data_IF_317070547133
#
_entry.id   IF_317070547133
#
_cell.length_a   1.000
_cell.length_b   1.000
_cell.length_c   1.000
_cell.angle_alpha   90.00
_cell.angle_beta   90.00
_cell.angle_gamma   90.00
#
_symmetry.space_group_name_H-M   'P 1'
#
loop_
_entity.id
_entity.type
_entity.pdbx_description
1 polymer ?
#
# COMPACT_ATOMS: atom_id res chain seq x y z
N UNK A 1 -29.84 -17.09 -42.36
CA UNK A 1 -29.22 -18.46 -41.63
C UNK A 1 -28.21 -19.20 -42.19
N UNK A 2 -26.87 -18.77 -41.33
CA UNK A 2 -25.91 -19.31 -42.69
C UNK A 2 -25.49 -20.93 -42.01
N UNK A 3 -25.71 -21.61 -42.94
CA UNK A 3 -26.28 -23.03 -43.10
C UNK A 3 -24.38 -23.48 -43.14
N UNK A 4 -23.97 -23.77 -41.64
CA UNK A 4 -22.62 -24.55 -41.30
C UNK A 4 -22.78 -26.38 -42.24
N UNK A 5 -22.02 -26.58 -42.93
CA UNK A 5 -21.56 -27.61 -43.16
C UNK A 5 -21.64 -28.65 -42.33
N UNK A 6 -21.95 -30.15 -42.49
CA UNK A 6 -21.98 -31.38 -42.06
C UNK A 6 -20.86 -31.53 -41.17
N UNK A 7 -19.36 -31.28 -42.54
CA UNK A 7 -18.16 -31.67 -42.31
C UNK A 7 -17.39 -30.52 -41.17
N UNK A 8 -17.69 -29.28 -41.51
CA UNK A 8 -17.30 -28.15 -40.48
C UNK A 8 -17.58 -28.66 -38.99
N UNK A 9 -18.98 -28.49 -38.53
CA UNK A 9 -19.39 -29.24 -37.19
C UNK A 9 -18.65 -30.34 -37.22
N UNK A 10 -18.21 -31.50 -37.64
CA UNK A 10 -17.57 -32.55 -36.96
C UNK A 10 -16.14 -32.18 -36.71
N UNK A 11 -15.49 -31.30 -37.83
CA UNK A 11 -13.95 -30.51 -37.54
C UNK A 11 -13.98 -29.39 -36.19
N UNK A 12 -15.56 -28.80 -36.17
CA UNK A 12 -15.17 -28.06 -34.57
C UNK A 12 -15.27 -29.17 -33.23
N UNK A 13 -16.59 -30.03 -33.44
CA UNK A 13 -16.13 -31.09 -32.42
C UNK A 13 -15.13 -31.80 -31.79
N UNK A 14 -14.40 -31.89 -32.65
CA UNK A 14 -12.89 -32.85 -32.81
C UNK A 14 -11.98 -31.78 -32.36
N UNK A 15 -12.02 -30.30 -32.64
CA UNK A 15 -11.02 -29.29 -32.41
C UNK A 15 -11.82 -29.19 -30.33
N UNK A 16 -12.28 -29.08 -30.69
CA UNK A 16 -13.11 -28.79 -29.16
C UNK A 16 -12.97 -30.06 -28.05
N UNK A 17 -12.90 -31.08 -28.17
CA UNK A 17 -12.68 -32.57 -27.75
C UNK A 17 -10.71 -32.27 -27.59
N UNK A 18 -9.92 -32.01 -28.63
CA UNK A 18 -8.78 -31.89 -28.26
C UNK A 18 -7.95 -30.89 -27.55
N UNK A 19 -9.17 -29.67 -27.33
CA UNK A 19 -8.60 -28.83 -26.59
C UNK A 19 -9.24 -29.13 -24.78
N UNK A 20 -9.72 -29.73 -24.49
CA UNK A 20 -10.63 -30.44 -23.46
C UNK A 20 -9.47 -31.61 -23.20
N UNK A 21 -8.60 -32.06 -24.12
CA UNK A 21 -7.64 -33.07 -23.79
C UNK A 21 -6.39 -32.57 -23.75
N UNK A 22 -6.05 -31.71 -23.89
CA UNK A 22 -4.91 -31.45 -23.51
C UNK A 22 -5.11 -29.85 -22.60
N UNK A 23 -6.24 -29.36 -22.25
CA UNK A 23 -6.47 -29.19 -20.55
C UNK A 23 -6.72 -30.14 -19.68
N UNK A 24 -5.36 -30.52 -19.43
CA UNK A 24 -5.40 -31.39 -18.38
C UNK A 24 -5.53 -30.36 -16.61
N UNK A 25 -6.73 -30.70 -16.48
CA UNK A 25 -7.46 -30.00 -15.53
C UNK A 25 -6.46 -30.71 -13.93
N UNK A 26 -5.28 -30.50 -13.71
CA UNK A 26 -4.78 -30.28 -12.31
C UNK A 26 -2.94 -30.62 -12.74
N UNK A 27 -2.52 -29.32 -12.77
CA UNK A 27 -1.01 -29.86 -12.86
C UNK A 27 -0.24 -28.52 -13.77
N UNK A 28 -0.84 -27.12 -14.05
CA UNK A 28 -0.19 -25.94 -14.46
C UNK A 28 -0.05 -25.24 -12.72
N UNK A 29 0.56 -25.76 -11.75
CA UNK A 29 1.59 -24.84 -11.33
C UNK A 29 2.16 -24.18 -12.41
N UNK A 30 2.02 -22.66 -12.65
CA UNK A 30 3.06 -22.67 -13.14
C UNK A 30 4.43 -22.36 -12.55
N UNK A 31 4.91 -23.34 -12.81
CA UNK A 31 6.61 -23.10 -12.50
C UNK A 31 6.84 -21.76 -12.69
N UNK A 32 6.48 -20.57 -11.78
CA UNK A 32 6.68 -19.58 -12.50
C UNK A 32 7.89 -19.11 -12.12
N UNK A 33 8.31 -19.35 -12.72
CA UNK A 33 10.42 -19.37 -12.57
C UNK A 33 10.55 -18.49 -11.89
N UNK A 34 11.12 -19.00 -10.75
CA UNK A 34 11.42 -18.73 -9.62
C UNK A 34 12.78 -17.46 -10.09
N UNK A 35 12.36 -16.37 -11.13
CA UNK A 35 13.52 -15.33 -11.17
C UNK A 35 14.53 -15.41 -9.63
N UNK A 36 15.83 -16.15 -9.88
CA UNK A 36 16.65 -15.94 -8.75
C UNK A 36 16.92 -14.75 -8.39
N UNK A 37 15.79 -13.78 -7.59
CA UNK A 37 15.81 -12.70 -6.98
C UNK A 37 16.88 -12.53 -6.03
N UNK A 38 17.97 -12.18 -6.45
CA UNK A 38 19.01 -11.61 -5.86
C UNK A 38 18.51 -10.70 -4.04
N UNK A 39 18.88 -11.68 -3.55
CA UNK A 39 18.22 -11.28 -2.03
C UNK A 39 18.92 -9.91 -1.93
N UNK A 40 19.60 -9.02 -2.39
CA UNK A 40 20.23 -7.69 -2.06
C UNK A 40 19.89 -6.99 -2.74
N UNK A 41 18.75 -7.19 -3.51
CA UNK A 41 17.61 -6.30 -4.53
C UNK A 41 15.94 -6.43 -3.76
N UNK A 42 16.06 -4.92 -3.40
CA UNK A 42 14.19 -4.80 -3.33
C UNK A 42 13.38 -5.65 -4.16
N UNK A 43 12.53 -6.12 -3.45
CA UNK A 43 11.59 -7.59 -3.82
C UNK A 43 10.31 -7.41 -2.86
N UNK A 44 9.12 -8.25 -3.30
CA UNK A 44 8.00 -8.46 -3.25
C UNK A 44 8.00 -9.52 -2.74
N UNK A 45 7.33 -10.30 -0.92
CA UNK A 45 7.39 -11.84 -1.04
C UNK A 45 6.09 -12.17 -0.18
N UNK A 46 5.81 -13.30 -0.17
CA UNK A 46 4.67 -13.96 0.46
C UNK A 46 5.57 -14.77 1.64
N UNK A 47 4.93 -14.64 3.06
CA UNK A 47 5.49 -14.84 4.70
C UNK A 47 4.83 -15.57 4.72
N UNK A 48 4.07 -16.61 5.04
CA UNK A 48 3.36 -17.29 6.02
C UNK A 48 1.72 -16.53 5.82
N UNK A 49 1.13 -16.20 4.42
CA UNK A 49 -0.02 -15.32 4.17
C UNK A 49 -0.10 -13.80 4.31
N UNK A 50 1.45 -13.38 4.80
CA UNK A 50 1.53 -12.35 4.65
C UNK A 50 2.23 -11.55 3.20
N UNK A 51 1.81 -10.60 2.81
CA UNK A 51 2.50 -10.06 1.85
C UNK A 51 4.19 -8.65 2.46
N UNK A 52 5.19 -9.42 2.05
CA UNK A 52 6.08 -8.30 2.27
C UNK A 52 7.08 -7.77 1.77
N UNK A 53 7.15 -6.27 1.66
CA UNK A 53 8.31 -5.61 1.30
C UNK A 53 9.48 -5.65 1.54
N UNK A 54 10.26 -6.11 1.04
CA UNK A 54 11.71 -6.27 1.83
C UNK A 54 12.67 -5.57 0.59
N UNK A 55 12.96 -4.56 1.25
CA UNK A 55 14.14 -3.77 0.61
C UNK A 55 15.68 -4.08 0.76
N UNK A 56 16.54 -3.98 -0.15
CA UNK A 56 18.26 -4.31 0.17
C UNK A 56 18.57 -3.32 0.50
N UNK A 57 20.14 -3.65 1.13
CA UNK A 57 20.73 -3.04 1.83
C UNK A 57 20.93 -1.63 0.94
N UNK A 58 20.62 -0.53 1.69
CA UNK A 58 21.09 0.79 0.93
C UNK A 58 20.16 1.18 -0.13
N UNK A 59 19.05 0.39 0.03
CA UNK A 59 17.99 0.46 -1.53
C UNK A 59 16.04 0.80 -0.73
N UNK A 60 15.43 1.46 -1.79
CA UNK A 60 14.27 1.89 -1.15
C UNK A 60 13.25 1.48 -2.24
N UNK A 61 12.16 0.70 -1.64
CA UNK A 61 10.97 0.70 -2.29
C UNK A 61 9.93 1.85 -2.48
N UNK A 62 10.18 2.81 -3.32
CA UNK A 62 9.37 3.84 -3.51
C UNK A 62 7.84 3.80 -4.42
N UNK A 63 7.22 4.21 -2.97
CA UNK A 63 5.45 4.58 -3.75
C UNK A 63 5.53 5.94 -3.87
N UNK A 64 4.91 6.34 -5.05
CA UNK A 64 4.92 7.39 -5.85
C UNK A 64 3.26 7.62 -6.79
N UNK A 65 2.75 8.46 -6.56
CA UNK A 65 1.33 8.57 -7.08
C UNK A 65 1.08 9.58 -7.77
N UNK A 66 0.39 10.10 -8.94
CA UNK A 66 0.17 10.55 -10.29
C UNK A 66 -0.69 12.02 -9.13
N UNK A 67 -0.97 13.55 -9.41
CA UNK A 67 -1.35 14.65 -9.09
C UNK A 67 -3.11 14.16 -8.54
N UNK A 68 -3.81 13.06 -9.08
CA UNK A 68 -4.52 13.27 -8.03
C UNK A 68 -4.97 11.50 -7.49
N UNK A 69 -3.82 11.14 -7.33
CA UNK A 69 -3.74 9.86 -6.84
C UNK A 69 -3.21 9.60 -4.83
N UNK A 70 -3.76 9.11 -4.24
CA UNK A 70 -3.80 8.31 -2.89
C UNK A 70 -2.59 7.64 -2.86
N UNK A 71 -1.72 7.45 -1.80
CA UNK A 71 -1.38 6.24 -1.22
C UNK A 71 -2.55 5.87 0.13
N UNK A 72 -3.21 4.74 0.33
CA UNK A 72 -3.72 4.82 1.75
C UNK A 72 -3.34 3.07 2.23
N UNK A 73 -3.35 3.43 3.53
CA UNK A 73 -2.56 2.20 4.26
C UNK A 73 -4.29 1.75 5.14
N UNK A 74 -4.80 0.73 4.73
CA UNK A 74 -6.15 0.17 5.13
C UNK A 74 -7.08 1.62 4.38
N UNK A 75 -7.84 2.25 5.40
CA UNK A 75 -8.63 2.88 4.85
C UNK A 75 -8.20 4.46 5.42
N UNK A 76 -7.21 4.83 6.03
CA UNK A 76 -6.15 5.80 6.19
C UNK A 76 -5.21 6.44 4.61
N UNK A 77 -5.97 7.70 4.67
CA UNK A 77 -5.15 8.48 3.40
C UNK A 77 -3.63 8.87 3.99
N UNK A 78 -2.34 8.83 3.60
CA UNK A 78 -0.75 8.56 4.49
C UNK A 78 -1.01 10.35 3.91
N UNK A 79 -1.65 10.98 2.75
CA UNK A 79 -1.42 12.25 2.68
C UNK A 79 -2.18 13.35 3.43
N UNK A 80 -3.10 13.12 3.88
CA UNK A 80 -3.61 13.13 5.18
C UNK A 80 -3.06 13.04 6.57
N UNK A 81 -2.60 12.25 6.59
CA UNK A 81 -2.00 11.82 8.12
C UNK A 81 -0.85 12.88 8.31
N UNK A 82 0.22 12.60 7.29
CA UNK A 82 1.37 13.61 6.91
C UNK A 82 0.96 15.19 7.04
N UNK A 83 -0.14 15.45 6.23
CA UNK A 83 -0.65 16.79 6.57
C UNK A 83 -1.07 17.78 8.04
N UNK A 84 -1.64 16.22 8.38
CA UNK A 84 -1.90 16.68 10.21
C UNK A 84 -0.74 16.48 11.17
N UNK A 85 0.05 15.71 10.84
CA UNK A 85 1.33 15.68 11.32
C UNK A 85 2.31 17.01 11.57
N UNK A 86 2.49 18.03 10.33
CA UNK A 86 3.10 18.98 10.06
C UNK A 86 2.19 20.10 10.88
N UNK A 87 0.56 20.26 10.51
CA UNK A 87 0.02 20.72 11.31
C UNK A 87 0.35 20.84 12.90
N UNK A 88 0.17 19.78 13.53
CA UNK A 88 0.52 19.61 14.77
C UNK A 88 1.41 20.26 15.39
N UNK A 89 2.62 19.50 14.35
CA UNK A 89 4.09 20.13 14.93
C UNK A 89 3.63 22.03 14.59
N UNK A 90 3.51 22.67 14.16
CA UNK A 90 3.88 24.03 13.68
C UNK A 90 2.82 24.63 15.10
N UNK A 91 1.17 24.31 14.66
CA UNK A 91 0.61 24.52 16.43
C UNK A 91 1.34 24.36 17.95
N UNK A 92 2.38 23.25 18.02
CA UNK A 92 2.84 22.88 19.06
C UNK A 92 4.26 23.94 19.07
N UNK A 93 4.54 24.36 18.18
CA UNK A 93 6.11 25.33 17.90
C UNK A 93 4.91 26.59 18.15
N UNK A 94 3.98 27.03 17.74
CA UNK A 94 3.22 28.12 18.14
C UNK A 94 2.93 28.05 19.70
N UNK A 95 2.42 26.90 20.50
CA UNK A 95 2.06 27.40 21.58
C UNK A 95 3.24 27.51 22.56
N UNK A 96 3.98 26.45 22.03
CA UNK A 96 5.74 26.94 23.18
C UNK A 96 6.15 28.11 23.12
N UNK A 97 6.04 28.54 21.05
CA UNK A 97 6.32 30.09 21.98
C UNK A 97 5.46 30.96 22.61
N UNK A 98 4.42 30.93 22.69
CA UNK A 98 3.13 31.55 23.30
C UNK A 98 4.03 31.33 24.86
N UNK A 99 4.39 30.19 25.42
CA UNK A 99 4.30 30.35 27.03
C UNK A 99 5.82 30.48 27.32
N UNK A 100 6.04 30.90 26.11
CA UNK A 100 8.07 31.45 26.92
C UNK A 100 7.66 32.82 27.69
N UNK A 101 6.71 33.55 26.95
CA UNK A 101 6.43 35.37 27.78
C UNK A 101 5.50 35.01 28.93
N UNK A 102 4.95 33.68 29.08
CA UNK A 102 3.78 33.57 30.14
C UNK A 102 4.79 34.07 31.85
N UNK A 103 4.42 34.91 32.30
CA UNK A 103 5.05 34.81 34.27
C UNK A 103 5.27 33.47 34.53
N UNK A 104 6.55 33.37 34.81
CA UNK A 104 6.97 31.70 35.59
C UNK A 104 6.10 31.77 37.10
N UNK A 105 5.25 32.62 37.40
CA UNK A 105 4.84 32.78 38.94
C UNK A 105 3.55 33.07 38.85
N UNK A 106 2.61 32.59 38.16
CA UNK A 106 1.45 32.93 38.13
C UNK A 106 0.52 32.16 39.18
N UNK A 107 0.78 31.15 39.50
CA UNK A 107 0.53 30.51 40.94
C UNK A 107 0.72 31.56 42.23
N UNK A 108 1.71 32.08 42.42
CA UNK A 108 1.97 32.92 43.44
C UNK A 108 1.07 34.27 43.29
N UNK A 109 0.96 34.69 42.24
CA UNK A 109 -0.06 36.05 41.57
C UNK A 109 -1.14 35.65 42.20
N UNK A 110 -1.75 34.88 41.73
CA UNK A 110 -3.08 33.97 42.28
C UNK A 110 -3.22 34.26 43.65
N UNK A 111 -2.35 33.47 44.25
CA UNK A 111 -2.35 33.81 45.50
C UNK A 111 -2.51 34.79 46.43
N UNK A 112 -1.75 35.68 45.70
CA UNK A 112 -1.64 37.23 45.95
C UNK A 112 -2.64 37.97 46.08
N UNK A 113 -3.82 37.94 44.80
CA UNK A 113 -5.12 38.14 44.84
C UNK A 113 -6.09 37.79 45.36
N UNK A 114 -6.10 36.69 46.08
CA UNK A 114 -7.16 35.99 47.29
C UNK A 114 -6.68 36.26 48.42
N UNK A 115 -5.67 36.72 48.67
CA UNK A 115 -5.40 37.22 50.14
C UNK A 115 -5.48 38.97 50.16
N UNK A 116 -6.35 39.29 49.66
CA UNK A 116 -6.51 40.43 49.42
C UNK A 116 -8.21 40.98 49.43
#
# INVERSE_FOLDING_TARGET
VMSMSLPFLWSLVTLLTFAELNGEAGGLELQRQKRSANLQQPRMATERGNLVFLTGSAQNIEFRTGSLGKIKLNEEDLGECLHQIQKNKDDIIELKGSAIGLPQNISSQIYHLDSK
#
